data_IF_755585503866
#
_entry.id   IF_755585503866
#
_cell.length_a   1.000
_cell.length_b   1.000
_cell.length_c   1.000
_cell.angle_alpha   90.00
_cell.angle_beta   90.00
_cell.angle_gamma   90.00
#
_symmetry.space_group_name_H-M   'P 1'
#
loop_
_entity.id
_entity.type
_entity.pdbx_description
1 polymer ?
#
# COMPACT_ATOMS: atom_id res chain seq x y z
N UNK A 1 -9.86 9.35 -5.73
CA UNK A 1 -8.29 9.56 -6.39
C UNK A 1 -8.24 8.55 -7.93
N UNK A 2 -7.90 9.91 -9.01
CA UNK A 2 -8.09 9.22 -10.07
C UNK A 2 -7.10 8.16 -10.61
N UNK A 3 -8.07 6.96 -10.99
CA UNK A 3 -7.15 5.63 -10.92
C UNK A 3 -5.64 5.77 -11.53
N UNK A 4 -4.85 6.91 -12.58
CA UNK A 4 -3.98 6.61 -12.81
C UNK A 4 -3.13 7.07 -11.70
N UNK A 5 -3.72 8.20 -11.14
CA UNK A 5 -2.92 8.37 -10.02
C UNK A 5 -2.52 7.21 -9.05
N UNK A 6 -3.41 6.99 -8.25
CA UNK A 6 -3.34 4.97 -7.79
C UNK A 6 -1.89 3.97 -8.23
N UNK A 7 -2.22 3.95 -9.69
CA UNK A 7 -1.57 3.06 -10.21
C UNK A 7 0.12 3.22 -10.25
N UNK A 8 -0.25 4.87 -10.16
CA UNK A 8 1.53 5.57 -10.21
C UNK A 8 2.07 5.40 -8.68
N UNK A 9 1.61 5.77 -7.97
CA UNK A 9 1.60 5.33 -6.19
C UNK A 9 1.99 4.12 -6.14
N UNK A 10 1.37 3.11 -6.22
CA UNK A 10 1.50 1.82 -6.31
C UNK A 10 2.99 1.34 -6.86
N UNK A 11 2.99 1.38 -8.21
CA UNK A 11 4.48 1.36 -9.07
C UNK A 11 5.28 1.95 -8.30
N UNK A 12 4.93 3.01 -7.76
CA UNK A 12 6.45 3.94 -6.80
C UNK A 12 6.71 3.24 -5.99
N UNK A 13 5.60 2.11 -4.84
CA UNK A 13 5.93 1.59 -3.92
C UNK A 13 6.41 0.03 -3.91
N UNK A 14 6.07 -0.33 -5.17
CA UNK A 14 6.80 -1.50 -5.53
C UNK A 14 7.97 -1.37 -6.30
N UNK A 15 8.52 -0.57 -6.43
CA UNK A 15 9.88 0.05 -7.20
C UNK A 15 10.93 0.59 -5.87
N UNK A 16 10.23 0.52 -5.01
CA UNK A 16 11.21 1.46 -3.59
C UNK A 16 10.95 -0.04 -2.64
N UNK A 17 10.06 -0.68 -2.64
CA UNK A 17 10.19 -1.50 -1.41
C UNK A 17 10.00 -3.03 -1.65
N UNK A 18 11.08 -4.29 -1.51
CA UNK A 18 10.88 -5.36 -2.27
C UNK A 18 9.75 -6.25 -1.55
N UNK A 19 8.62 -6.04 -0.74
CA UNK A 19 7.46 -6.69 0.19
C UNK A 19 6.49 -6.26 -0.36
N UNK A 20 6.00 -5.37 -1.37
CA UNK A 20 4.46 -5.14 -2.17
C UNK A 20 4.20 -5.78 -2.68
N UNK A 21 3.21 -6.44 -2.44
CA UNK A 21 2.60 -7.44 -3.11
C UNK A 21 1.19 -6.65 -3.63
N UNK A 22 0.39 -6.58 -4.70
CA UNK A 22 -0.76 -5.76 -5.50
C UNK A 22 -1.61 -7.34 -5.71
N UNK A 23 -2.78 -7.40 -5.17
CA UNK A 23 -3.49 -8.59 -5.43
C UNK A 23 -4.83 -7.78 -5.77
N UNK A 24 -5.47 -7.37 -7.06
CA UNK A 24 -6.36 -7.08 -7.92
C UNK A 24 -7.58 -5.97 -7.81
N UNK A 25 -8.11 -5.84 -8.70
CA UNK A 25 -8.99 -4.89 -8.97
C UNK A 25 -10.31 -5.11 -9.23
N UNK A 26 -10.95 -4.80 -8.56
CA UNK A 26 -12.49 -5.06 -8.63
C UNK A 26 -13.50 -4.00 -8.63
N UNK A 27 -14.44 -3.62 -9.66
CA UNK A 27 -15.50 -2.81 -9.52
C UNK A 27 -15.09 -1.83 -8.67
N UNK A 28 -14.73 -0.78 -9.36
CA UNK A 28 -13.89 0.82 -8.39
C UNK A 28 -13.31 0.34 -6.93
N UNK A 29 -13.05 -0.60 -6.91
CA UNK A 29 -12.35 -1.07 -5.75
C UNK A 29 -10.84 -1.37 -6.30
N UNK A 30 -9.62 -1.18 -5.12
CA UNK A 30 -8.56 -2.22 -5.29
C UNK A 30 -8.26 -2.46 -3.66
N UNK A 31 -7.30 -3.67 -3.70
CA UNK A 31 -7.16 -4.73 -2.76
C UNK A 31 -5.53 -4.63 -2.58
N UNK A 32 -5.02 -3.48 -1.88
CA UNK A 32 -3.84 -3.83 -1.28
C UNK A 32 -3.12 -4.46 -0.48
N UNK A 33 -2.12 -5.55 -0.38
CA UNK A 33 -1.76 -6.32 0.63
C UNK A 33 0.12 -5.93 0.44
N UNK A 34 0.48 -4.77 1.36
CA UNK A 34 1.77 -4.82 2.04
C UNK A 34 2.36 -5.35 2.80
N UNK A 35 3.40 -6.21 2.61
CA UNK A 35 4.29 -7.19 3.25
C UNK A 35 5.10 -5.88 3.98
N UNK A 36 5.65 -6.24 5.21
CA UNK A 36 6.87 -5.25 5.75
C UNK A 36 7.43 -6.53 6.83
N UNK A 37 8.55 -6.74 6.43
CA UNK A 37 9.49 -7.63 7.14
C UNK A 37 10.30 -6.86 8.14
N UNK A 38 9.81 -6.66 9.15
CA UNK A 38 10.76 -5.58 10.35
C UNK A 38 11.32 -4.09 9.50
N UNK A 39 10.51 -3.47 10.36
CA UNK A 39 11.14 -1.79 9.85
C UNK A 39 12.32 -1.62 10.21
N UNK A 40 13.13 -1.61 9.60
CA UNK A 40 14.51 -1.07 9.46
C UNK A 40 14.88 0.10 8.56
N UNK A 41 14.92 0.95 8.78
CA UNK A 41 15.89 2.16 8.07
C UNK A 41 14.57 2.70 7.04
N UNK A 42 13.47 2.89 7.10
CA UNK A 42 13.01 3.23 6.09
C UNK A 42 13.48 5.20 5.74
N UNK A 43 13.42 5.35 4.92
CA UNK A 43 13.62 6.20 4.48
C UNK A 43 12.63 7.94 4.68
N UNK A 44 12.78 9.01 4.91
CA UNK A 44 12.01 9.92 5.04
C UNK A 44 10.81 10.20 3.46
N UNK A 45 11.09 9.51 2.32
CA UNK A 45 10.52 9.55 1.28
C UNK A 45 9.67 8.32 1.29
N UNK A 46 10.02 7.41 1.54
CA UNK A 46 9.24 5.88 2.13
C UNK A 46 8.14 5.99 2.71
N UNK A 47 8.32 6.91 4.28
CA UNK A 47 7.42 7.18 4.92
C UNK A 47 6.58 8.23 4.40
N UNK A 48 6.44 9.46 3.73
CA UNK A 48 5.34 10.22 2.55
C UNK A 48 4.65 9.34 2.12
N UNK A 49 5.28 8.72 1.08
CA UNK A 49 4.98 7.83 0.08
C UNK A 49 3.95 7.46 0.68
N UNK A 50 3.95 6.53 1.61
CA UNK A 50 3.15 5.78 2.38
C UNK A 50 1.85 6.49 3.14
N UNK A 51 2.37 7.79 3.75
CA UNK A 51 1.28 8.50 4.06
C UNK A 51 0.04 9.35 3.29
N UNK A 52 0.59 9.50 2.30
CA UNK A 52 0.03 9.96 0.81
C UNK A 52 -0.76 8.50 0.34
N UNK A 53 -0.82 7.39 0.43
CA UNK A 53 -1.42 6.05 -0.04
C UNK A 53 -2.80 5.88 1.18
N UNK A 54 -2.30 5.78 2.64
CA UNK A 54 -2.85 5.85 3.47
C UNK A 54 -4.33 6.81 3.45
N UNK A 55 -3.94 8.32 3.37
CA UNK A 55 -4.61 9.18 3.31
C UNK A 55 -5.54 9.76 2.23
N UNK A 56 -5.73 8.52 1.14
CA UNK A 56 -6.53 7.78 -0.05
C UNK A 56 -7.38 6.62 0.29
N UNK A 57 -7.02 5.82 1.36
CA UNK A 57 -7.76 4.25 1.65
C UNK A 57 -8.88 4.74 2.45
N UNK A 58 -9.90 4.10 2.06
CA UNK A 58 -11.52 3.97 2.49
C UNK A 58 -11.19 2.93 3.87
N UNK A 59 -10.32 2.00 3.47
CA UNK A 59 -10.43 1.15 4.96
C UNK A 59 -8.69 0.53 5.06
N UNK A 60 -8.15 0.12 5.95
CA UNK A 60 -7.04 -0.59 6.54
C UNK A 60 -7.20 -1.17 7.42
N UNK A 61 -5.97 -2.27 7.35
CA UNK A 61 -6.60 -3.46 8.39
C UNK A 61 -4.76 -4.04 8.25
N UNK A 62 -4.06 -4.06 9.87
CA UNK A 62 -2.91 -4.64 10.05
C UNK A 62 -3.05 -5.30 10.88
N UNK A 63 -2.63 -6.50 9.91
CA UNK A 63 -2.56 -8.06 11.02
C UNK A 63 -1.05 -8.42 11.08
N UNK A 64 -0.39 -9.15 12.30
CA UNK A 64 1.15 -10.06 12.13
C UNK A 64 0.88 -10.95 11.52
N UNK A 65 1.77 -10.98 10.75
CA UNK A 65 1.99 -12.62 9.58
C UNK A 65 3.84 -12.59 9.98
N UNK A 66 3.79 -13.79 10.70
CA UNK A 66 5.22 -14.35 11.59
C UNK A 66 5.98 -13.34 12.27
N UNK A 67 7.18 -12.92 11.62
CA UNK A 67 8.12 -12.31 12.05
C UNK A 67 7.77 -10.40 11.03
N UNK A 68 6.53 -10.64 10.50
CA UNK A 68 6.46 -9.25 9.52
C UNK A 68 4.91 -8.65 9.68
N UNK A 69 4.48 -7.95 9.37
CA UNK A 69 2.93 -7.34 9.40
C UNK A 69 2.38 -7.27 7.67
N UNK A 70 1.36 -7.49 7.73
CA UNK A 70 0.96 -7.80 6.72
C UNK A 70 -0.64 -6.69 6.64
N UNK A 71 -0.90 -5.30 5.68
CA UNK A 71 -0.99 -4.26 5.61
C UNK A 71 -2.22 -4.74 4.50
N UNK A 72 -3.04 -4.68 5.01
CA UNK A 72 -4.84 -4.57 3.18
C UNK A 72 -4.98 -3.21 3.83
N UNK A 73 -5.20 -2.68 2.09
CA UNK A 73 -5.74 -1.48 1.85
C UNK A 73 -6.99 -1.32 0.97
N UNK A 74 -7.89 -0.90 1.44
CA UNK A 74 -9.03 -0.94 0.69
C UNK A 74 -9.16 0.86 -0.09
N UNK A 75 -9.60 0.92 -1.50
CA UNK A 75 -9.85 1.88 -2.14
C UNK A 75 -10.93 1.75 -2.74
N UNK A 76 -11.76 2.71 -2.82
CA UNK A 76 -13.04 3.03 -3.36
C UNK A 76 -12.92 4.06 -4.45
N UNK A 77 -12.78 4.00 -5.70
CA UNK A 77 -12.94 5.44 -6.52
C UNK A 77 -14.25 6.02 -6.95
N UNK A 78 -14.29 6.98 -6.97
CA UNK A 78 -15.58 7.34 -8.22
C UNK A 78 -15.58 7.30 -9.81
#
# INVERSE_FOLDING_TARGET
>A
MKRATFIRILKGMKLVSNNVSVVENFNNKALVTVRVSEMIGESHKQIRSFQKVLAHCTYYCIRPDGDGLTITLEFQWE
#
